data_IF_387743965645
#
_entry.id   IF_387743965645
#
_cell.length_a   1.000
_cell.length_b   1.000
_cell.length_c   1.000
_cell.angle_alpha   90.00
_cell.angle_beta   90.00
_cell.angle_gamma   90.00
#
_symmetry.space_group_name_H-M   'P 1'
#
loop_
_entity.id
_entity.type
_entity.pdbx_description
1 polymer ?
#
# COMPACT_ATOMS: atom_id res chain seq x y z
N UNK A 1 3.66 -16.97 -12.70
CA UNK A 1 3.03 -17.20 -11.53
C UNK A 1 3.01 -16.24 -10.29
N UNK A 2 2.00 -15.72 -9.84
CA UNK A 2 2.23 -14.27 -8.91
C UNK A 2 3.15 -14.33 -7.77
N UNK A 3 3.89 -12.95 -7.11
CA UNK A 3 4.34 -13.24 -6.33
C UNK A 3 3.68 -12.75 -5.21
N UNK A 4 3.26 -13.35 -3.67
CA UNK A 4 3.00 -12.56 -2.81
C UNK A 4 3.84 -11.80 -1.68
N UNK A 5 2.95 -10.94 -1.06
CA UNK A 5 4.05 -10.46 0.35
C UNK A 5 2.95 -10.48 0.91
N UNK A 6 3.50 -10.80 2.68
CA UNK A 6 2.09 -10.43 3.77
C UNK A 6 2.55 -9.39 4.72
N UNK A 7 1.51 -8.87 4.36
CA UNK A 7 0.84 -7.35 5.16
C UNK A 7 1.00 -7.74 6.64
N UNK A 8 2.49 -7.77 7.16
CA UNK A 8 2.84 -8.35 8.52
C UNK A 8 2.33 -7.04 9.88
N UNK A 9 1.74 -5.92 9.46
CA UNK A 9 1.25 -5.13 10.19
C UNK A 9 -0.70 -5.49 10.32
N UNK A 10 -0.78 -6.28 9.09
CA UNK A 10 -2.35 -6.79 9.57
C UNK A 10 -2.44 -8.21 10.06
N UNK A 11 -1.50 -8.78 9.27
CA UNK A 11 -1.51 -10.41 9.36
C UNK A 11 -0.34 -10.79 10.27
N UNK A 12 -0.30 -12.09 11.35
CA UNK A 12 0.66 -12.34 12.07
C UNK A 12 0.29 -11.50 14.01
N UNK A 13 -0.54 -10.66 13.74
CA UNK A 13 -0.67 -10.05 15.26
C UNK A 13 -0.60 -11.01 16.30
N UNK A 14 -0.69 -12.06 15.97
CA UNK A 14 -1.04 -13.12 17.10
C UNK A 14 0.53 -13.13 18.23
N UNK A 15 1.50 -12.40 16.95
CA UNK A 15 3.27 -12.43 17.53
C UNK A 15 3.26 -10.71 17.77
N UNK A 16 4.53 -11.04 18.56
CA UNK A 16 5.53 -9.56 18.37
C UNK A 16 5.86 -9.06 17.12
N UNK A 17 6.18 -7.74 16.65
CA UNK A 17 6.14 -7.18 15.29
C UNK A 17 7.46 -7.63 14.71
N UNK A 18 8.34 -8.06 15.37
CA UNK A 18 9.84 -8.66 14.92
C UNK A 18 9.77 -9.89 14.46
N UNK A 19 8.83 -10.68 15.24
CA UNK A 19 8.82 -11.92 15.22
C UNK A 19 7.72 -12.86 13.88
N UNK A 20 7.24 -11.66 13.43
CA UNK A 20 6.16 -11.86 12.43
C UNK A 20 6.81 -11.70 10.94
N UNK A 21 8.28 -11.45 10.98
CA UNK A 21 9.28 -11.68 9.52
C UNK A 21 9.23 -13.25 9.73
N UNK A 22 9.70 -13.94 10.35
CA UNK A 22 10.23 -15.26 10.78
C UNK A 22 8.23 -16.12 10.38
N UNK A 23 7.61 -15.71 10.78
CA UNK A 23 6.28 -16.01 10.76
C UNK A 23 5.68 -15.85 9.20
N UNK A 24 5.78 -15.16 8.77
CA UNK A 24 5.16 -14.67 7.34
C UNK A 24 6.89 -15.91 6.39
N UNK A 25 7.91 -15.74 6.67
CA UNK A 25 8.80 -16.85 5.59
C UNK A 25 8.71 -18.07 6.11
N UNK A 26 8.14 -18.61 7.26
CA UNK A 26 7.74 -20.17 7.60
C UNK A 26 6.64 -20.60 6.80
N UNK A 27 5.30 -19.53 6.82
CA UNK A 27 4.52 -19.55 5.99
C UNK A 27 4.59 -19.95 4.25
N UNK A 28 5.57 -19.40 3.59
CA UNK A 28 5.55 -19.49 2.00
C UNK A 28 6.00 -18.02 1.81
N UNK A 29 5.44 -16.88 2.42
CA UNK A 29 6.36 -15.62 1.41
C UNK A 29 7.68 -15.14 1.56
N UNK A 30 7.76 -14.95 0.39
CA UNK A 30 9.17 -14.46 0.34
C UNK A 30 9.45 -12.90 0.49
N UNK A 31 7.98 -11.65 0.41
CA UNK A 31 7.96 -10.69 0.59
C UNK A 31 6.92 -10.03 1.68
N UNK A 32 7.08 -8.98 2.29
CA UNK A 32 6.52 -8.33 2.91
C UNK A 32 6.38 -7.18 3.00
N UNK A 33 5.01 -6.49 3.47
CA UNK A 33 4.67 -4.85 3.78
C UNK A 33 4.45 -4.28 5.01
N UNK A 34 5.01 -3.93 5.15
CA UNK A 34 4.39 -2.93 6.62
C UNK A 34 3.82 -1.26 6.57
N UNK A 35 2.76 -0.69 7.12
CA UNK A 35 2.64 0.14 7.13
C UNK A 35 3.09 1.13 7.77
N UNK A 36 3.59 0.94 8.89
CA UNK A 36 4.39 2.29 8.91
C UNK A 36 5.49 1.57 10.06
N UNK A 37 6.92 1.55 9.48
CA UNK A 37 7.91 0.76 9.92
C UNK A 37 8.44 2.04 11.14
N UNK A 38 8.46 3.16 11.38
CA UNK A 38 9.21 4.12 11.68
C UNK A 38 9.02 4.34 14.14
N UNK A 39 8.33 3.52 14.56
CA UNK A 39 8.24 2.78 15.74
C UNK A 39 9.23 2.12 16.25
N UNK A 40 9.61 1.39 15.11
CA UNK A 40 11.19 0.50 15.36
C UNK A 40 12.29 0.94 14.25
N UNK A 41 13.93 0.86 14.83
CA UNK A 41 14.79 0.61 14.66
C UNK A 41 15.07 0.14 13.04
N UNK A 42 15.77 1.29 12.61
CA UNK A 42 15.58 0.60 10.91
C UNK A 42 16.63 -0.84 11.10
N UNK A 43 17.54 -0.50 11.91
CA UNK A 43 19.08 -2.07 12.11
C UNK A 43 17.98 -3.26 12.34
N UNK A 44 17.26 -2.47 13.22
CA UNK A 44 16.52 -4.43 13.74
C UNK A 44 15.33 -4.74 12.59
N UNK A 45 14.62 -4.32 12.18
CA UNK A 45 13.86 -4.38 11.17
C UNK A 45 14.80 -4.99 9.71
N UNK A 46 15.98 -4.70 9.38
CA UNK A 46 16.91 -4.75 8.57
C UNK A 46 17.19 -6.39 9.29
N UNK A 47 17.69 -6.43 9.98
CA UNK A 47 18.14 -7.71 11.06
C UNK A 47 17.27 -8.64 10.51
N UNK A 48 15.92 -8.39 10.97
CA UNK A 48 14.58 -8.89 10.56
C UNK A 48 14.53 -9.54 9.50
N UNK A 49 14.95 -8.70 8.50
CA UNK A 49 14.18 -8.97 7.19
C UNK A 49 15.59 -10.00 6.37
N UNK A 50 16.85 -9.56 6.85
CA UNK A 50 18.24 -10.51 6.04
C UNK A 50 17.50 -11.53 6.87
N UNK A 51 17.71 -11.76 8.32
CA UNK A 51 17.57 -13.57 8.84
C UNK A 51 16.97 -14.05 7.91
N UNK A 52 15.71 -13.72 7.97
CA UNK A 52 14.48 -14.23 7.18
C UNK A 52 14.69 -14.32 5.44
N UNK A 53 15.57 -14.14 4.88
CA UNK A 53 16.14 -14.07 3.61
C UNK A 53 14.80 -12.89 2.58
N UNK A 54 13.92 -12.10 3.09
CA UNK A 54 12.71 -11.81 3.10
C UNK A 54 12.87 -10.22 2.15
N UNK A 55 12.24 -9.96 1.15
CA UNK A 55 11.96 -8.83 0.76
C UNK A 55 10.58 -8.16 1.25
N UNK A 56 11.03 -6.66 0.97
CA UNK A 56 9.69 -5.83 1.34
C UNK A 56 9.08 -4.87 0.16
N UNK A 57 8.23 -5.34 0.05
CA UNK A 57 7.44 -4.52 -1.24
C UNK A 57 6.67 -2.84 -0.81
N UNK A 58 6.15 -2.95 0.54
CA UNK A 58 5.92 -1.90 0.42
C UNK A 58 5.84 -1.40 1.73
N UNK A 59 6.35 -0.48 1.86
CA UNK A 59 6.34 0.47 3.42
C UNK A 59 5.05 1.60 2.68
N UNK A 60 4.96 2.47 4.13
CA UNK A 60 3.83 3.96 3.69
C UNK A 60 5.18 4.57 4.48
N UNK A 61 4.79 5.51 3.74
CA UNK A 61 5.40 7.00 4.25
C UNK A 61 4.58 7.96 5.38
N UNK A 62 5.61 8.63 6.78
CA UNK A 62 4.82 8.73 7.52
C UNK A 62 3.42 9.73 7.25
N UNK A 63 2.48 9.05 7.84
CA UNK A 63 1.18 9.86 7.54
C UNK A 63 0.89 11.23 8.53
N UNK A 64 1.69 11.33 9.69
CA UNK A 64 1.29 12.26 10.59
C UNK A 64 0.66 11.59 11.32
N UNK A 65 -0.30 12.21 11.72
CA UNK A 65 -1.56 12.72 12.61
C UNK A 65 -2.83 11.55 12.20
N UNK A 66 -2.54 11.02 11.07
CA UNK A 66 -3.49 10.04 10.55
C UNK A 66 -3.87 8.79 10.72
N UNK A 67 -2.93 8.01 11.85
CA UNK A 67 -3.21 6.98 12.57
C UNK A 67 -3.75 7.47 13.71
N UNK A 68 -3.75 8.47 14.19
CA UNK A 68 -4.57 9.16 15.60
C UNK A 68 -5.47 9.57 15.25
N UNK A 69 -6.25 9.62 14.37
CA UNK A 69 -7.09 10.19 13.48
C UNK A 69 -7.13 11.70 13.01
N UNK A 70 -6.19 12.08 12.90
CA UNK A 70 -5.91 13.70 12.02
C UNK A 70 -6.34 13.59 10.64
N UNK A 71 -6.25 14.02 9.84
CA UNK A 71 -6.41 14.44 8.47
C UNK A 71 -5.26 14.08 7.71
N UNK A 72 -4.04 13.95 8.60
CA UNK A 72 -2.79 13.71 7.38
C UNK A 72 -1.81 14.50 7.16
N UNK A 73 -1.13 14.49 6.00
CA UNK A 73 -0.24 15.74 6.17
C UNK A 73 0.03 15.94 4.37
N UNK A 74 0.13 14.86 3.90
CA UNK A 74 0.03 14.78 2.35
C UNK A 74 -0.53 15.65 1.16
N UNK A 75 -1.68 15.71 1.87
CA UNK A 75 -3.46 17.17 0.74
C UNK A 75 -3.29 17.82 1.67
N UNK A 76 -2.90 18.08 2.68
CA UNK A 76 -3.51 19.51 4.01
C UNK A 76 -2.32 20.37 3.29
N UNK A 77 -2.72 21.11 3.20
CA UNK A 77 -2.65 22.88 2.75
C UNK A 77 -1.73 23.27 4.40
N UNK A 78 -0.55 24.19 4.30
CA UNK A 78 0.26 24.35 4.93
C UNK A 78 1.30 23.32 6.02
N UNK A 79 1.15 22.09 5.99
CA UNK A 79 1.43 21.06 6.24
C UNK A 79 2.82 20.09 5.43
N UNK A 80 3.26 20.94 4.11
CA UNK A 80 4.30 20.85 3.09
C UNK A 80 5.69 20.29 3.84
N UNK A 81 6.01 20.92 4.61
CA UNK A 81 7.47 21.16 5.65
C UNK A 81 7.25 20.13 6.67
N UNK A 82 6.38 19.40 7.01
CA UNK A 82 6.05 18.32 7.47
C UNK A 82 5.98 16.55 6.81
N UNK A 83 5.23 16.92 5.89
CA UNK A 83 5.62 16.29 4.17
C UNK A 83 6.85 16.08 4.24
N UNK A 84 7.50 17.53 3.58
CA UNK A 84 9.31 16.76 2.85
C UNK A 84 9.69 15.98 4.17
N UNK A 85 9.47 16.42 5.55
CA UNK A 85 10.44 15.69 6.69
C UNK A 85 9.93 14.21 6.34
N UNK A 86 9.33 13.47 6.36
CA UNK A 86 8.89 12.55 6.36
C UNK A 86 9.26 11.85 4.99
N UNK A 87 9.17 12.41 4.23
CA UNK A 87 10.12 11.48 2.86
C UNK A 87 11.66 11.75 3.47
N UNK A 88 11.93 12.83 3.64
CA UNK A 88 13.59 12.54 4.42
C UNK A 88 13.55 11.31 5.11
N UNK A 89 12.96 11.01 6.02
CA UNK A 89 12.83 10.13 6.92
C UNK A 89 12.99 8.61 6.57
N UNK A 90 11.57 8.64 5.30
CA UNK A 90 11.20 7.49 4.20
C UNK A 90 12.69 7.14 3.83
N UNK A 91 13.74 8.44 3.33
CA UNK A 91 14.82 7.75 2.35
C UNK A 91 15.45 7.34 3.06
N UNK A 92 16.11 7.75 4.26
CA UNK A 92 16.67 7.01 5.40
C UNK A 92 16.52 5.41 5.40
N UNK A 93 15.14 5.31 5.33
CA UNK A 93 14.35 3.87 5.44
C UNK A 93 14.60 3.07 4.31
N UNK A 94 14.46 3.20 3.53
CA UNK A 94 14.74 2.99 2.02
C UNK A 94 16.15 2.75 1.97
N UNK A 95 16.91 3.43 1.75
CA UNK A 95 18.57 3.55 2.07
C UNK A 95 19.08 1.56 2.30
N UNK A 96 17.82 1.42 3.77
CA UNK A 96 18.59 0.44 4.10
C UNK A 96 17.93 -0.84 4.06
N UNK A 97 16.87 -0.62 4.24
CA UNK A 97 15.63 -1.59 3.61
C UNK A 97 15.07 -1.88 2.49
N UNK A 98 15.66 -1.06 1.12
CA UNK A 98 15.77 -1.35 0.42
C UNK A 98 14.45 -1.80 -0.17
N UNK A 99 12.94 -1.44 0.31
CA UNK A 99 11.16 -1.62 -0.27
C UNK A 99 11.54 -1.56 -2.04
N UNK A 100 10.52 -2.50 -2.65
CA UNK A 100 10.17 -2.36 -3.64
C UNK A 100 9.23 -0.50 -3.92
N UNK A 101 8.76 -0.44 -3.54
CA UNK A 101 7.67 0.67 -3.64
C UNK A 101 7.45 1.49 -1.95
N UNK A 102 7.31 3.04 -2.09
CA UNK A 102 6.68 3.62 -0.50
C UNK A 102 5.23 4.45 -0.83
N UNK A 103 4.55 3.74 -0.30
CA UNK A 103 3.01 4.43 -0.31
C UNK A 103 2.91 5.99 0.52
N UNK A 104 2.12 6.62 -0.12
CA UNK A 104 1.84 8.33 0.17
C UNK A 104 0.13 7.58 0.28
N UNK A 105 -1.00 7.89 1.43
CA UNK A 105 -1.86 7.72 1.90
C UNK A 105 -2.33 9.48 1.85
N UNK A 106 -3.34 10.04 0.93
CA UNK A 106 -3.40 11.53 0.44
C UNK A 106 -4.03 12.34 2.02
N UNK A 107 -4.72 11.51 2.94
CA UNK A 107 -5.80 11.63 4.21
C UNK A 107 -7.01 12.06 3.77
N UNK A 108 -7.85 12.40 4.72
CA UNK A 108 -9.21 13.19 4.50
C UNK A 108 -9.15 14.52 5.28
N UNK A 109 -8.96 15.61 4.37
CA UNK A 109 -8.62 17.11 4.33
C UNK A 109 -10.15 17.26 4.91
N UNK A 110 -10.53 18.29 5.47
CA UNK A 110 -12.03 18.83 5.76
C UNK A 110 -12.18 19.92 4.77
N UNK A 111 -13.29 19.66 4.11
CA UNK A 111 -14.01 20.31 2.86
C UNK A 111 -14.90 21.49 3.39
N UNK A 112 -15.12 21.93 4.90
CA UNK A 112 -14.99 22.96 5.36
C UNK A 112 -14.61 23.82 5.50
N UNK A 113 -12.93 23.37 5.41
CA UNK A 113 -12.16 24.45 5.82
C UNK A 113 -10.88 24.46 4.49
N UNK A 114 -10.97 23.34 3.50
CA UNK A 114 -10.04 23.51 2.40
C UNK A 114 -10.82 23.52 1.34
N UNK A 115 -10.53 23.92 -0.07
CA UNK A 115 -11.16 23.73 -1.40
C UNK A 115 -10.24 22.01 -1.83
N UNK A 116 -11.40 21.23 -2.79
CA UNK A 116 -10.94 20.34 -3.00
C UNK A 116 -10.03 20.44 -3.91
N UNK A 117 -10.03 20.97 -4.62
CA UNK A 117 -8.61 20.93 -5.66
C UNK A 117 -7.31 21.81 -5.23
N UNK A 118 -7.37 22.40 -4.05
CA UNK A 118 -6.45 22.91 -3.36
C UNK A 118 -5.78 21.62 -2.76
N UNK A 119 -6.01 20.96 -2.17
CA UNK A 119 -5.78 19.63 -1.90
C UNK A 119 -5.44 18.87 -2.49
N UNK A 120 -5.71 18.85 -3.73
CA UNK A 120 -5.48 17.64 -4.86
C UNK A 120 -3.94 18.24 -5.87
N UNK A 121 -4.58 19.73 -5.33
CA UNK A 121 -2.50 20.73 -5.73
C UNK A 121 -1.60 19.94 -5.08
N UNK A 122 -1.95 20.75 -3.75
CA UNK A 122 -0.81 19.99 -2.20
C UNK A 122 -0.56 18.99 -2.70
N UNK A 123 -1.03 17.61 -2.89
CA UNK A 123 -0.88 16.11 -3.21
C UNK A 123 -0.05 15.69 -4.06
N UNK A 124 -0.70 16.43 -5.10
CA UNK A 124 0.33 16.31 -6.46
C UNK A 124 1.75 17.12 -6.15
N UNK A 125 1.73 17.88 -5.62
CA UNK A 125 3.20 18.66 -5.66
C UNK A 125 3.86 17.94 -4.62
N UNK A 126 3.58 17.46 -3.64
CA UNK A 126 4.09 16.64 -2.27
C UNK A 126 4.45 14.82 -3.09
N UNK A 127 3.43 14.44 -4.13
CA UNK A 127 4.04 13.36 -4.90
C UNK A 127 5.22 13.43 -5.68
N UNK A 128 5.62 14.93 -6.52
CA UNK A 128 6.39 14.79 -7.47
C UNK A 128 7.75 15.30 -6.75
N UNK A 129 7.60 15.88 -5.27
CA UNK A 129 8.82 15.93 -4.48
C UNK A 129 9.43 14.50 -3.95
N UNK A 130 8.49 14.05 -3.64
CA UNK A 130 8.21 12.52 -3.04
C UNK A 130 9.19 11.79 -4.10
N UNK A 131 8.49 11.56 -5.69
CA UNK A 131 9.17 11.20 -6.84
C UNK A 131 10.42 11.42 -6.60
N UNK A 132 10.84 12.69 -6.91
CA UNK A 132 12.03 13.22 -7.14
C UNK A 132 13.28 12.36 -6.07
N UNK A 133 12.96 12.63 -4.65
CA UNK A 133 14.06 11.82 -3.47
C UNK A 133 14.04 10.51 -3.65
N UNK A 134 12.77 9.65 -3.56
CA UNK A 134 12.80 8.42 -3.80
C UNK A 134 13.54 7.99 -4.63
N UNK A 135 13.21 8.15 -6.28
CA UNK A 135 13.92 7.77 -7.41
C UNK A 135 15.54 8.01 -7.31
N UNK A 136 16.10 8.82 -6.41
CA UNK A 136 17.37 8.94 -6.19
C UNK A 136 18.31 7.24 -5.44
N UNK A 137 17.17 6.92 -5.18
CA UNK A 137 17.53 5.64 -4.17
C UNK A 137 17.01 4.16 -4.56
N UNK A 138 16.18 4.75 -6.04
CA UNK A 138 15.63 3.57 -6.72
C UNK A 138 14.15 2.75 -6.31
N UNK A 139 13.46 3.79 -5.26
CA UNK A 139 12.44 3.00 -5.04
C UNK A 139 11.45 3.91 -5.83
N UNK A 140 10.21 2.98 -5.92
CA UNK A 140 8.92 3.78 -6.61
C UNK A 140 8.39 4.64 -5.16
N UNK A 141 7.43 5.53 -6.04
CA UNK A 141 6.38 6.08 -4.87
C UNK A 141 4.75 5.72 -5.66
N UNK A 142 4.05 5.22 -4.53
CA UNK A 142 2.73 5.19 -4.84
C UNK A 142 1.69 6.36 -4.43
N UNK A 143 0.54 6.00 -4.49
CA UNK A 143 -0.19 6.77 -4.14
C UNK A 143 -1.46 5.19 -4.35
N UNK A 144 -2.22 5.95 -3.05
CA UNK A 144 -3.82 4.94 -2.28
C UNK A 144 -5.05 5.58 -2.37
N UNK A 145 -5.73 5.06 -3.60
CA UNK A 145 -7.52 5.12 -3.07
C UNK A 145 -8.15 4.53 -2.23
N UNK A 146 -8.90 4.99 -1.26
CA UNK A 146 -9.41 4.24 -0.01
C UNK A 146 -10.91 4.07 -0.22
N UNK A 147 -12.05 3.70 0.34
CA UNK A 147 -13.07 2.99 0.10
C UNK A 147 -13.38 4.35 1.17
N UNK A 148 -14.67 5.03 1.15
CA UNK A 148 -15.62 5.73 1.85
C UNK A 148 -16.69 5.53 2.71
N UNK A 149 -16.57 4.34 2.55
CA UNK A 149 -17.67 3.54 3.51
C UNK A 149 -16.74 3.20 4.65
N UNK A 150 -15.50 2.78 4.84
CA UNK A 150 -14.57 3.05 5.90
C UNK A 150 -13.95 4.08 6.59
N UNK A 151 -13.44 4.68 5.32
CA UNK A 151 -13.18 5.89 5.85
C UNK A 151 -13.60 7.18 5.39
N UNK A 152 -14.80 7.93 5.10
CA UNK A 152 -15.69 8.64 4.93
C UNK A 152 -14.60 10.22 5.17
N UNK A 153 -14.55 10.61 3.78
CA UNK A 153 -13.70 12.00 3.44
C UNK A 153 -12.69 11.69 2.72
N UNK A 154 -12.17 10.78 2.51
CA UNK A 154 -10.97 10.24 2.35
C UNK A 154 -10.94 10.98 0.61
N UNK A 155 -9.75 11.73 0.63
CA UNK A 155 -9.33 12.55 -0.08
C UNK A 155 -9.61 12.09 -1.80
N UNK A 156 -9.17 10.72 -2.20
CA UNK A 156 -8.80 9.95 -3.13
C UNK A 156 -9.47 8.91 -3.17
N UNK A 157 -11.04 8.82 -3.70
CA UNK A 157 -11.98 7.06 -3.43
C UNK A 157 -11.96 6.45 -4.67
N UNK A 158 -11.24 6.79 -5.84
CA UNK A 158 -11.31 5.98 -7.23
C UNK A 158 -9.98 5.76 -7.41
N UNK A 159 -9.52 4.57 -8.61
CA UNK A 159 -8.62 4.67 -9.62
C UNK A 159 -8.69 5.68 -10.32
N UNK A 160 -9.20 6.16 -11.00
CA UNK A 160 -9.54 7.35 -11.54
C UNK A 160 -9.06 8.80 -11.29
N UNK A 161 -9.55 8.90 -9.95
CA UNK A 161 -8.82 10.08 -8.97
C UNK A 161 -7.14 10.37 -8.91
N UNK A 162 -6.92 8.86 -8.39
CA UNK A 162 -6.24 8.54 -8.49
C UNK A 162 -4.83 8.62 -9.63
N UNK A 163 -5.57 8.10 -10.80
CA UNK A 163 -4.87 8.78 -11.98
C UNK A 163 -4.60 10.20 -12.20
N UNK A 164 -5.52 10.68 -11.49
CA UNK A 164 -5.59 12.29 -12.38
C UNK A 164 -4.96 12.98 -11.59
N UNK A 165 -4.72 12.68 -9.86
CA UNK A 165 -3.68 13.16 -9.36
C UNK A 165 -2.26 12.61 -10.22
N UNK A 166 -1.67 11.64 -10.48
CA UNK A 166 -0.41 11.01 -10.82
C UNK A 166 -0.29 12.15 -12.07
N UNK A 167 -1.08 12.38 -12.76
CA UNK A 167 -1.22 13.17 -13.76
C UNK A 167 -0.92 14.51 -13.47
N UNK A 168 -1.39 14.92 -12.92
CA UNK A 168 -1.08 16.30 -11.77
C UNK A 168 0.03 16.27 -11.31
N UNK A 169 1.08 15.48 -11.04
CA UNK A 169 2.18 15.74 -10.36
C UNK A 169 3.06 15.20 -11.52
N UNK A 170 2.54 14.59 -12.78
CA UNK A 170 3.75 14.74 -13.93
C UNK A 170 5.04 14.32 -13.15
N UNK A 171 5.14 12.93 -12.95
CA UNK A 171 6.80 12.05 -12.32
C UNK A 171 6.89 10.57 -12.56
N UNK A 172 7.63 10.70 -13.55
CA UNK A 172 7.75 9.06 -13.64
C UNK A 172 7.97 7.87 -12.72
N UNK A 173 8.72 8.42 -11.73
CA UNK A 173 8.95 7.54 -10.47
C UNK A 173 7.07 7.33 -9.65
N UNK A 174 6.01 7.91 -10.39
CA UNK A 174 4.60 7.56 -9.68
C UNK A 174 4.17 6.59 -10.14
N UNK A 175 3.43 5.82 -9.44
CA UNK A 175 2.15 5.25 -9.60
C UNK A 175 1.06 4.99 -8.77
N UNK A 176 0.29 4.12 -9.59
CA UNK A 176 -1.15 3.66 -8.13
C UNK A 176 -0.84 2.59 -7.67
N UNK A 177 -1.18 2.28 -5.95
CA UNK A 177 -1.47 1.43 -5.35
C UNK A 177 -2.75 0.68 -5.13
N UNK A 178 -3.25 -0.09 -6.38
CA UNK A 178 -4.18 -0.55 -6.30
C UNK A 178 -4.85 -1.58 -5.27
N UNK A 179 -5.22 -1.15 -4.68
CA UNK A 179 -6.28 -2.13 -3.59
C UNK A 179 -7.38 -2.75 -4.23
N UNK A 180 -7.82 -4.19 -4.19
CA UNK A 180 -9.02 -4.62 -4.68
C UNK A 180 -9.91 -4.58 -3.61
N UNK A 181 -9.63 -4.54 -2.71
CA UNK A 181 -10.86 -4.64 -1.72
C UNK A 181 -11.59 -3.06 -1.45
N UNK A 182 -10.66 -1.80 -1.40
CA UNK A 182 -11.07 -0.57 -1.32
C UNK A 182 -11.60 -0.68 -2.91
N UNK A 183 -11.58 -0.90 -4.27
CA UNK A 183 -11.70 -0.64 -5.52
C UNK A 183 -13.09 -1.77 -5.62
N UNK A 184 -13.15 -2.94 -5.29
CA UNK A 184 -14.14 -3.41 -4.55
C UNK A 184 -15.54 -2.98 -4.36
N UNK A 185 -15.21 -2.10 -3.09
CA UNK A 185 -16.55 -1.23 -2.73
C UNK A 185 -16.63 -0.24 -3.86
N UNK A 186 -15.83 0.54 -3.78
CA UNK A 186 -15.94 1.67 -4.72
C UNK A 186 -16.17 1.86 -6.03
N UNK A 187 -16.47 1.10 -6.79
CA UNK A 187 -15.82 0.65 -8.14
C UNK A 187 -16.51 -0.25 -9.11
N UNK A 188 -16.01 -1.86 -8.28
CA UNK A 188 -16.06 -2.68 -9.36
C UNK A 188 -15.81 -3.21 -10.00
N UNK A 189 -15.92 -3.87 -11.21
CA UNK A 189 -15.26 -4.67 -12.33
C UNK A 189 -14.03 -4.95 -12.77
N UNK A 190 -13.77 -5.29 -11.53
CA UNK A 190 -12.11 -5.03 -11.13
C UNK A 190 -11.02 -4.93 -12.44
N UNK A 191 -11.38 -6.69 -12.58
CA UNK A 191 -10.33 -7.30 -14.07
C UNK A 191 -10.25 -6.27 -15.29
N UNK A 192 -11.50 -5.52 -15.57
CA UNK A 192 -11.37 -4.56 -16.67
C UNK A 192 -11.23 -3.33 -16.36
N UNK A 193 -11.49 -2.81 -15.40
CA UNK A 193 -10.41 -1.67 -14.78
C UNK A 193 -8.87 -1.98 -14.35
N UNK A 194 -8.92 -3.07 -13.68
CA UNK A 194 -7.15 -3.11 -13.61
C UNK A 194 -6.51 -3.15 -15.21
N UNK A 195 -7.01 -4.17 -15.97
CA UNK A 195 -6.44 -4.35 -17.71
C UNK A 195 -6.58 -2.81 -18.20
N UNK A 196 -7.06 -1.83 -17.94
CA UNK A 196 -6.82 -0.35 -18.78
C UNK A 196 -5.90 0.51 -18.22
N UNK A 197 -5.75 0.39 -17.01
CA UNK A 197 -4.30 1.17 -16.07
C UNK A 197 -3.08 0.04 -16.02
N UNK A 198 -3.20 -0.63 -16.05
CA UNK A 198 -2.34 -2.19 -15.87
C UNK A 198 -0.49 -1.50 -15.73
N UNK A 199 -0.51 -0.46 -16.81
CA UNK A 199 1.00 0.22 -16.52
C UNK A 199 1.27 1.05 -15.73
N UNK A 200 -0.10 1.84 -15.27
CA UNK A 200 0.25 2.69 -14.28
C UNK A 200 0.07 2.43 -12.28
N UNK A 201 -0.02 1.11 -12.15
CA UNK A 201 -0.29 0.59 -11.00
C UNK A 201 1.07 -0.20 -10.75
N UNK A 202 2.17 0.23 -9.60
CA UNK A 202 3.03 -0.29 -8.88
C UNK A 202 2.94 -1.50 -8.08
N UNK A 203 2.13 -1.51 -7.12
CA UNK A 203 1.60 -2.29 -6.26
C UNK A 203 -0.18 -2.15 -6.18
N UNK A 204 -0.41 -4.09 -5.78
CA UNK A 204 -1.62 -4.19 -5.92
C UNK A 204 -1.35 -5.39 -4.17
N UNK A 205 -2.70 -4.32 -4.05
CA UNK A 205 -3.23 -5.44 -2.68
C UNK A 205 -4.53 -6.19 -2.66
N UNK A 206 -4.67 -7.07 -1.90
CA UNK A 206 -5.93 -7.61 -1.80
C UNK A 206 -6.51 -8.01 -0.34
N UNK A 207 -7.77 -7.77 -0.57
CA UNK A 207 -8.42 -8.57 1.00
C UNK A 207 -9.82 -9.28 -0.03
N UNK A 208 -11.19 -9.84 1.01
CA UNK A 208 -12.22 -10.33 0.64
C UNK A 208 -13.28 -9.22 0.86
N UNK A 209 -14.03 -8.92 0.01
CA UNK A 209 -15.53 -8.01 -0.04
C UNK A 209 -16.68 -8.68 0.47
N UNK A 210 -17.38 -8.56 1.61
CA UNK A 210 -17.28 -7.97 2.72
C UNK A 210 -16.30 -8.13 3.57
N UNK A 211 -16.26 -7.54 4.52
CA UNK A 211 -15.06 -7.94 5.48
C UNK A 211 -13.59 -7.76 5.60
N UNK A 212 -13.23 -7.41 4.66
CA UNK A 212 -11.42 -7.73 4.93
C UNK A 212 -10.89 -8.84 5.22
N UNK A 213 -11.24 -9.78 5.07
CA UNK A 213 -11.08 -11.05 5.26
C UNK A 213 -10.06 -11.67 4.21
N UNK A 214 -9.79 -13.01 4.36
CA UNK A 214 -8.66 -13.79 3.65
C UNK A 214 -9.75 -14.33 2.38
N UNK A 215 -8.96 -14.28 1.30
CA UNK A 215 -9.25 -14.51 0.09
C UNK A 215 -10.40 -16.13 0.36
N UNK A 216 -12.03 -15.83 -0.03
CA UNK A 216 -13.02 -17.03 -0.25
C UNK A 216 -13.63 -16.60 0.77
N UNK A 217 -13.82 -15.96 1.64
CA UNK A 217 -14.21 -15.59 2.66
C UNK A 217 -15.28 -14.43 2.07
N UNK A 218 -15.87 -13.96 0.77
CA UNK A 218 -16.65 -13.03 0.32
C UNK A 218 -16.92 -12.77 -1.01
N UNK A 219 -17.10 -12.05 -1.69
CA UNK A 219 -18.02 -12.23 -2.65
C UNK A 219 -16.97 -12.34 -4.47
N UNK A 220 -15.35 -12.32 -3.82
CA UNK A 220 -14.56 -11.78 -4.83
C UNK A 220 -13.86 -13.20 -5.12
N UNK A 221 -14.23 -13.57 -6.46
CA UNK A 221 -13.71 -14.71 -6.85
C UNK A 221 -11.85 -14.42 -7.06
N UNK A 222 -11.00 -14.48 -6.03
CA UNK A 222 -8.99 -14.09 -6.47
C UNK A 222 -8.36 -15.04 -7.38
N UNK A 223 -9.09 -16.36 -7.61
CA UNK A 223 -8.40 -17.56 -8.21
C UNK A 223 -8.50 -16.57 -9.48
N UNK A 224 -9.51 -16.58 -9.85
CA UNK A 224 -10.17 -15.91 -10.97
C UNK A 224 -8.75 -14.61 -11.56
N UNK A 225 -9.09 -13.43 -10.55
CA UNK A 225 -8.05 -12.66 -10.34
C UNK A 225 -6.87 -12.67 -10.74
N UNK A 226 -6.38 -13.39 -10.02
CA UNK A 226 -4.68 -14.06 -9.79
C UNK A 226 -4.55 -14.35 -11.73
N UNK A 227 -5.37 -15.48 -11.76
CA UNK A 227 -4.93 -15.80 -13.16
C UNK A 227 -5.10 -14.49 -14.12
N UNK A 228 -5.93 -13.51 -14.50
CA UNK A 228 -6.04 -13.10 -14.99
C UNK A 228 -4.92 -11.74 -15.39
N UNK A 229 -3.97 -11.35 -13.62
CA UNK A 229 -3.46 -10.68 -13.37
C UNK A 229 -2.22 -11.35 -14.06
N UNK A 230 -1.76 -12.56 -13.84
CA UNK A 230 -0.84 -13.22 -14.73
C UNK A 230 -0.51 -13.30 -16.08
N UNK A 231 -1.96 -13.33 -16.69
CA UNK A 231 -1.95 -13.28 -18.02
C UNK A 231 -1.72 -11.87 -18.60
N UNK A 232 -2.01 -10.65 -17.82
CA UNK A 232 -1.62 -9.45 -18.37
C UNK A 232 -0.34 -9.05 -18.18
N UNK A 233 0.68 -9.96 -17.38
CA UNK A 233 1.95 -9.99 -17.22
C UNK A 233 2.41 -9.10 -15.67
N UNK A 234 1.43 -9.46 -14.93
CA UNK A 234 1.58 -8.25 -13.70
C UNK A 234 2.98 -9.22 -13.35
N UNK A 235 4.24 -8.55 -12.96
CA UNK A 235 5.31 -9.39 -12.26
C UNK A 235 5.69 -8.32 -10.75
N UNK A 236 4.51 -7.39 -10.64
CA UNK A 236 5.08 -7.39 -9.00
C UNK A 236 4.58 -7.81 -7.97
N UNK A 237 4.70 -7.69 -6.96
CA UNK A 237 3.72 -8.21 -5.70
C UNK A 237 2.51 -7.65 -5.76
N UNK A 238 1.69 -8.99 -5.31
CA UNK A 238 0.39 -8.92 -4.67
C UNK A 238 0.28 -8.93 -2.86
N UNK A 239 -0.24 -7.97 -2.44
CA UNK A 239 0.22 -7.99 -0.81
C UNK A 239 -1.44 -8.44 -0.51
N UNK A 240 -1.26 -9.54 0.36
CA UNK A 240 -2.10 -9.69 1.49
C UNK A 240 -2.51 -8.76 2.72
N UNK A 241 -3.15 -7.81 2.03
CA UNK A 241 -3.86 -6.87 3.37
C UNK A 241 -4.99 -6.80 4.10
N UNK A 242 -5.13 -8.04 4.47
CA UNK A 242 -6.54 -8.34 4.99
C UNK A 242 -6.40 -8.83 6.90
N UNK A 243 -7.28 -8.64 7.28
CA UNK A 243 -7.56 -9.35 8.85
C UNK A 243 -7.72 -11.06 8.78
N UNK A 244 -7.30 -11.16 9.33
CA UNK A 244 -7.28 -12.86 9.26
C UNK A 244 -8.84 -12.86 10.07
N UNK A 245 -9.16 -13.92 9.70
CA UNK A 245 -11.14 -14.48 10.44
C UNK A 245 -10.40 -15.15 11.42
N UNK A 246 -9.46 -16.36 11.36
CA UNK A 246 -8.89 -17.00 12.58
C UNK A 246 -7.72 -16.48 12.99
N UNK A 247 -6.55 -17.68 13.71
CA UNK A 247 -5.26 -17.57 13.53
C UNK A 247 -4.81 -17.75 12.04
N UNK A 248 -3.80 -16.28 12.12
CA UNK A 248 -3.16 -16.02 10.86
C UNK A 248 -2.76 -17.55 9.30
N UNK A 249 -2.21 -18.38 10.20
CA UNK A 249 -1.83 -19.61 10.14
C UNK A 249 -3.20 -20.43 9.23
N UNK A 250 -4.01 -20.14 9.92
CA UNK A 250 -5.55 -21.26 9.37
C UNK A 250 -5.98 -20.63 8.15
N UNK A 251 -5.77 -19.45 8.09
CA UNK A 251 -6.61 -18.74 7.12
C UNK A 251 -5.05 -18.66 5.72
N UNK A 252 -4.23 -19.43 5.58
CA UNK A 252 -3.55 -19.30 4.39
C UNK A 252 -3.88 -20.75 3.50
N UNK A 253 -4.71 -20.98 3.32
CA UNK A 253 -5.28 -22.31 2.38
C UNK A 253 -5.02 -21.50 0.86
N UNK A 254 -5.79 -20.78 0.80
CA UNK A 254 -5.60 -19.87 -0.70
C UNK A 254 -4.27 -19.74 -1.08
N UNK A 255 -3.64 -19.71 -0.39
CA UNK A 255 -2.04 -19.43 -0.67
C UNK A 255 -1.39 -20.83 -1.49
N UNK A 256 -1.78 -22.18 -1.04
CA UNK A 256 -1.06 -23.50 -1.18
C UNK A 256 -0.52 -23.35 -2.36
N UNK A 257 -1.98 -23.00 -3.78
CA UNK A 257 -1.50 -23.55 -5.02
C UNK A 257 -0.61 -22.59 -5.34
N UNK A 258 0.22 -21.68 -4.77
CA UNK A 258 1.46 -20.81 -5.24
C UNK A 258 2.46 -21.14 -4.94
N UNK A 259 2.38 -22.01 -3.96
CA UNK A 259 3.94 -22.13 -3.21
C UNK A 259 4.63 -23.35 -4.00
#
# INVERSE_FOLDING_TARGET
>A
MPKFSSNISMMFREYKFLDRFEKAKSYGFDGIEIQFPYKFSINDLNTAKTNNGLEISVLNIDAGDLVDGGPGIAAIPDREDQFKRAVEQAVEYAVILQPTSMNILPGWPSMELYNRQQCLNTLANNLHYAGDALAQVGVKVLVEAVNTLERPGFLISSSSEAIEVLNLADHKNLFLQYDIYHMQIMEGNLVGRMENIIDRIGHIQFADNPGRNEPGTGEINFDFIFKRLDEMGWNGWLGAEYIPSKQTEETLQWLKPFL
#
